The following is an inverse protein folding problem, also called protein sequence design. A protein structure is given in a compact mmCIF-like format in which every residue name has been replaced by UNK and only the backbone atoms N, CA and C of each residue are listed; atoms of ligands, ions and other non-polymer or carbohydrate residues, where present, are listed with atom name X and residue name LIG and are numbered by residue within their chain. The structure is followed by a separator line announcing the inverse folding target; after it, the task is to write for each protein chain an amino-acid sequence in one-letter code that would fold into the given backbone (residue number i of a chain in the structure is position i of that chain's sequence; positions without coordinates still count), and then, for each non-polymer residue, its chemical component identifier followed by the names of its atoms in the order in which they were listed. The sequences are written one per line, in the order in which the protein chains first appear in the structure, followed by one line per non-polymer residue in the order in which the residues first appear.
data_IF_642023764303
#
_entry.id   IF_642023764303
#
_cell.length_a   1.000
_cell.length_b   1.000
_cell.length_c   1.000
_cell.angle_alpha   90.00
_cell.angle_beta   90.00
_cell.angle_gamma   90.00
#
_symmetry.space_group_name_H-M   'P 1'
#
loop_
_entity.id
_entity.type
_entity.pdbx_description
1 polymer ?
#
# COMPACT_ATOMS: atom_id res chain seq x y z
N UNK A 1 -16.17 -5.79 -6.91
CA UNK A 1 -16.07 -4.77 -8.01
C UNK A 1 -16.51 -4.96 -9.67
N UNK A 2 -17.11 -3.70 -9.83
CA UNK A 2 -17.53 -4.03 -11.42
C UNK A 2 -16.72 -4.16 -11.98
N UNK A 3 -16.57 -4.46 -13.49
CA UNK A 3 -15.31 -4.71 -14.52
C UNK A 3 -15.08 -3.16 -14.94
N UNK A 4 -15.96 -2.07 -15.47
CA UNK A 4 -15.76 -0.88 -15.16
C UNK A 4 -15.10 -0.07 -14.27
N UNK A 5 -15.27 -0.39 -12.82
CA UNK A 5 -14.57 0.03 -12.01
C UNK A 5 -13.38 0.03 -12.00
N UNK A 6 -12.67 -1.40 -12.55
CA UNK A 6 -11.60 -2.32 -12.36
C UNK A 6 -10.91 -1.61 -13.14
N UNK A 7 -11.52 -0.98 -14.32
CA UNK A 7 -11.33 -0.71 -15.74
C UNK A 7 -10.44 1.16 -15.03
N UNK A 8 -11.07 1.67 -14.25
CA UNK A 8 -10.72 2.95 -13.95
C UNK A 8 -9.53 3.12 -13.06
N UNK A 9 -9.85 2.15 -12.17
CA UNK A 9 -8.30 1.57 -11.24
C UNK A 9 -7.29 1.66 -11.92
N UNK A 10 -7.09 0.61 -12.47
CA UNK A 10 -5.81 0.57 -14.00
C UNK A 10 -5.82 1.69 -14.49
N UNK A 11 -6.74 2.23 -15.08
CA UNK A 11 -6.31 3.31 -15.85
C UNK A 11 -5.52 4.47 -15.14
N UNK A 12 -6.29 4.75 -13.87
CA UNK A 12 -5.28 5.43 -12.93
C UNK A 12 -4.29 5.21 -12.37
N UNK A 13 -4.12 4.25 -12.21
CA UNK A 13 -2.55 3.91 -11.62
C UNK A 13 -1.47 3.69 -13.10
N UNK A 14 -2.16 3.52 -13.98
CA UNK A 14 -1.16 3.40 -15.01
C UNK A 14 -0.66 4.33 -15.80
N UNK A 15 -1.67 5.76 -15.58
CA UNK A 15 -1.31 6.97 -15.88
C UNK A 15 -0.85 7.56 -14.89
N UNK A 16 -0.67 7.46 -13.21
CA UNK A 16 0.65 7.73 -12.58
C UNK A 16 1.99 7.41 -12.71
N UNK A 17 1.82 6.24 -12.70
CA UNK A 17 3.04 4.94 -12.72
C UNK A 17 3.57 5.25 -14.22
N UNK A 18 2.93 6.12 -15.21
CA UNK A 18 2.92 6.13 -16.88
C UNK A 18 3.69 4.66 -17.48
N UNK A 19 3.22 3.53 -17.04
CA UNK A 19 3.03 2.20 -17.52
C UNK A 19 1.53 1.12 -17.43
N UNK A 20 1.83 0.70 -18.64
CA UNK A 20 0.72 -0.15 -18.92
C UNK A 20 0.28 -2.02 -18.69
N UNK A 21 1.10 -2.64 -18.48
CA UNK A 21 2.04 -4.09 -18.50
C UNK A 21 1.95 -4.52 -17.15
N UNK A 22 1.29 -3.95 -16.00
CA UNK A 22 0.75 -4.78 -14.98
C UNK A 22 0.05 -5.96 -15.03
N UNK A 23 0.78 -6.69 -14.30
CA UNK A 23 0.12 -8.00 -13.76
C UNK A 23 -0.87 -8.18 -12.96
N UNK A 24 -1.16 -9.48 -12.69
CA UNK A 24 -3.06 -9.05 -12.12
C UNK A 24 -2.68 -10.88 -10.88
N UNK A 25 -2.23 -10.28 -9.41
CA UNK A 25 -2.35 -11.28 -8.79
C UNK A 25 -3.69 -11.59 -7.86
N UNK A 26 -3.98 -12.96 -7.98
CA UNK A 26 -5.43 -13.07 -7.32
C UNK A 26 -5.11 -13.95 -6.32
N UNK A 27 -6.17 -13.95 -4.94
CA UNK A 27 -6.06 -14.42 -4.01
C UNK A 27 -6.00 -16.26 -4.05
N UNK A 28 -5.18 -16.75 -3.33
CA UNK A 28 -5.67 -17.95 -3.58
C UNK A 28 -6.71 -18.98 -3.35
N UNK A 29 -7.15 -18.28 -1.98
CA UNK A 29 -8.50 -18.40 -0.91
C UNK A 29 -9.44 -17.48 -1.17
N UNK A 30 -10.64 -17.59 -1.24
CA UNK A 30 -11.59 -16.57 -1.53
C UNK A 30 -12.38 -16.43 0.19
N UNK A 31 -12.06 -15.83 0.88
CA UNK A 31 -12.88 -15.48 1.96
C UNK A 31 -13.93 -14.88 2.21
N UNK A 32 -14.45 -14.46 0.84
CA UNK A 32 -16.02 -13.75 0.89
C UNK A 32 -15.79 -11.63 0.76
N UNK A 33 -14.40 -11.14 0.67
CA UNK A 33 -13.58 -10.24 0.74
C UNK A 33 -12.59 -10.42 -0.41
N UNK A 34 -12.72 -10.22 -1.85
CA UNK A 34 -11.77 -10.24 -2.61
C UNK A 34 -11.04 -9.17 -3.26
N UNK A 35 -9.50 -9.18 -2.70
CA UNK A 35 -9.21 -8.03 -3.06
C UNK A 35 -7.75 -8.86 -4.18
N UNK A 36 -7.58 -8.39 -5.30
CA UNK A 36 -6.77 -8.49 -6.02
C UNK A 36 -5.51 -7.41 -6.13
N UNK A 37 -4.89 -7.91 -6.54
CA UNK A 37 -3.37 -7.01 -6.63
C UNK A 37 -2.64 -6.54 -7.66
N UNK A 38 -2.58 -5.20 -8.82
CA UNK A 38 -1.77 -5.32 -9.63
C UNK A 38 -0.32 -5.00 -9.51
N UNK A 39 0.73 -5.87 -10.07
CA UNK A 39 1.62 -6.08 -9.54
C UNK A 39 2.82 -4.90 -10.64
N UNK A 40 3.41 -3.49 -11.01
CA UNK A 40 4.13 -2.91 -11.95
C UNK A 40 5.80 -2.78 -11.57
N UNK A 41 6.14 -3.78 -12.79
CA UNK A 41 7.58 -3.56 -12.76
C UNK A 41 8.32 -2.47 -12.61
N UNK A 42 9.40 -2.05 -12.13
CA UNK A 42 10.19 -0.91 -12.16
C UNK A 42 10.38 -0.23 -13.29
N UNK A 43 10.45 0.74 -13.23
CA UNK A 43 10.62 1.42 -14.75
C UNK A 43 11.77 2.80 -14.70
N UNK A 44 12.37 3.54 -15.43
CA UNK A 44 13.28 4.65 -15.40
C UNK A 44 13.10 5.81 -14.72
N UNK A 45 11.76 6.32 -14.50
CA UNK A 45 11.03 6.87 -13.66
C UNK A 45 10.71 6.35 -12.50
N UNK A 46 10.32 5.58 -12.18
CA UNK A 46 10.00 4.91 -10.61
C UNK A 46 10.96 3.40 -10.52
N UNK A 47 12.14 3.33 -10.63
CA UNK A 47 13.37 2.18 -10.09
C UNK A 47 12.68 1.21 -9.08
N UNK A 48 11.47 1.08 -8.87
CA UNK A 48 10.81 -0.03 -7.88
C UNK A 48 10.02 -0.56 -8.22
N UNK A 49 9.20 -1.19 -7.27
CA UNK A 49 8.12 -2.27 -7.79
C UNK A 49 7.00 -1.45 -7.23
N UNK A 50 6.00 -1.50 -7.93
CA UNK A 50 4.31 -0.89 -7.29
C UNK A 50 3.43 -2.46 -6.99
N UNK A 51 2.85 -2.16 -6.50
CA UNK A 51 1.99 -3.03 -6.19
C UNK A 51 0.81 -2.09 -5.51
N UNK A 52 -0.75 -2.66 -6.59
CA UNK A 52 -1.91 -1.75 -5.70
C UNK A 52 -3.14 -3.31 -5.49
N UNK A 53 -3.28 -2.57 -4.23
CA UNK A 53 -4.80 -3.33 -4.30
C UNK A 53 -5.91 -2.68 -5.52
N UNK A 54 -6.75 -4.18 -5.43
CA UNK A 54 -8.20 -3.71 -6.92
C UNK A 54 -9.08 -4.30 -5.93
N UNK A 55 -9.71 -3.86 -5.36
CA UNK A 55 -11.17 -4.82 -4.93
C UNK A 55 -11.23 -4.40 -3.35
N UNK A 56 -10.05 -3.54 -2.77
CA UNK A 56 -10.49 -3.26 -1.18
C UNK A 56 -11.50 -1.90 -1.30
N UNK A 57 -11.24 -1.29 -2.06
CA UNK A 57 -12.84 -0.09 -2.27
C UNK A 57 -13.82 -0.87 -2.25
N UNK A 58 -14.55 -2.19 -2.02
CA UNK A 58 -15.77 -2.08 -2.47
C UNK A 58 -16.29 -2.64 -0.80
N UNK A 59 -15.22 -2.35 -0.06
CA UNK A 59 -15.95 -1.78 1.40
C UNK A 59 -16.16 -0.88 1.23
N UNK A 60 -17.15 0.04 1.80
CA UNK A 60 -17.20 1.16 2.33
C UNK A 60 -17.08 1.12 3.89
N UNK A 61 -15.77 1.75 4.50
CA UNK A 61 -15.88 1.96 5.75
C UNK A 61 -16.97 3.35 6.70
N UNK A 62 -17.03 2.67 7.82
CA UNK A 62 -17.34 4.04 8.48
C UNK A 62 -17.45 5.22 8.10
N UNK A 63 -17.93 6.08 8.47
CA UNK A 63 -18.01 7.79 8.35
C UNK A 63 -17.01 8.67 9.03
N UNK A 64 -16.02 8.84 9.16
CA UNK A 64 -15.16 9.63 10.08
C UNK A 64 -14.68 11.26 9.08
N UNK A 65 -15.06 12.23 9.93
CA UNK A 65 -14.68 13.22 9.66
C UNK A 65 -13.63 13.64 8.97
N UNK A 66 -13.27 14.61 7.60
CA UNK A 66 -11.73 15.10 7.49
C UNK A 66 -11.52 14.16 6.57
N UNK A 67 -12.38 12.76 6.24
CA UNK A 67 -11.07 12.09 5.15
C UNK A 67 -11.76 12.29 4.01
N UNK A 68 -10.60 11.72 2.92
CA UNK A 68 -10.56 11.67 1.61
C UNK A 68 -11.89 10.92 1.08
N UNK A 69 -12.13 9.84 1.45
CA UNK A 69 -12.92 8.91 1.06
C UNK A 69 -13.49 7.81 2.05
N UNK A 70 -14.29 7.21 2.16
CA UNK A 70 -15.00 6.07 2.93
C UNK A 70 -14.01 4.52 1.87
N UNK A 71 -14.07 4.58 1.18
CA UNK A 71 -13.38 3.35 0.22
C UNK A 71 -12.05 3.85 0.07
N UNK A 72 -10.71 2.57 0.47
CA UNK A 72 -9.47 2.90 0.10
C UNK A 72 -9.04 2.01 -0.85
N UNK A 73 -8.32 2.05 -1.81
CA UNK A 73 -7.66 1.33 -2.37
C UNK A 73 -5.56 1.44 -1.89
N UNK A 74 -4.70 0.31 -1.88
CA UNK A 74 -3.50 0.65 -0.75
C UNK A 74 -2.36 0.70 -2.03
N UNK A 75 -1.26 1.10 -1.90
CA UNK A 75 -0.39 1.60 -2.42
C UNK A 75 0.76 0.63 -1.69
N UNK A 76 1.81 -0.36 -2.50
CA UNK A 76 2.87 -0.75 -1.58
C UNK A 76 4.15 -0.17 -2.70
N UNK A 77 5.17 0.53 -2.30
CA UNK A 77 6.66 0.18 -3.14
C UNK A 77 7.54 -0.38 -2.24
N UNK A 78 7.79 -1.54 -3.77
CA UNK A 78 8.80 -2.44 -2.73
C UNK A 78 10.04 -2.07 -3.27
N UNK A 79 11.89 -2.21 -3.28
CA UNK A 79 12.67 -1.83 -3.53
C UNK A 79 13.10 -2.68 -4.37
N UNK A 80 13.62 -2.25 -5.62
CA UNK A 80 13.76 -2.63 -6.97
C UNK A 80 14.97 -3.98 -6.55
N UNK A 81 16.00 -3.90 -5.66
CA UNK A 81 16.61 -4.95 -5.92
C UNK A 81 16.22 -5.83 -5.38
N UNK A 82 14.49 -6.22 -4.87
CA UNK A 82 13.89 -7.22 -4.56
C UNK A 82 12.94 -8.13 -6.08
N UNK A 83 13.64 -9.21 -6.20
CA UNK A 83 13.28 -10.08 -6.99
C UNK A 83 11.71 -10.46 -6.78
N UNK A 84 10.75 -9.22 -7.22
CA UNK A 84 9.17 -10.20 -7.88
C UNK A 84 9.03 -11.06 -8.82
N UNK A 85 10.09 -11.21 -9.37
CA UNK A 85 10.18 -12.49 -10.57
C UNK A 85 9.75 -13.64 -9.68
N UNK A 86 10.52 -13.43 -8.45
CA UNK A 86 9.97 -14.98 -7.59
C UNK A 86 8.93 -15.02 -7.24
N UNK A 87 8.25 -16.21 -7.50
CA UNK A 87 6.97 -16.20 -6.89
C UNK A 87 6.48 -16.33 -5.80
N UNK A 88 7.43 -16.78 -4.52
CA UNK A 88 7.10 -17.03 -3.52
C UNK A 88 7.75 -15.59 -2.54
N UNK A 89 8.64 -14.79 -3.08
CA UNK A 89 8.57 -13.55 -2.37
C UNK A 89 7.39 -12.23 -3.47
N UNK A 90 7.29 -12.62 -4.22
CA UNK A 90 5.62 -11.71 -4.40
C UNK A 90 4.60 -12.48 -3.65
N UNK A 91 4.80 -13.51 -3.46
CA UNK A 91 3.32 -13.81 -2.73
C UNK A 91 3.92 -13.41 -1.39
N UNK A 92 4.62 -12.84 -0.95
CA UNK A 92 4.80 -12.72 0.46
C UNK A 92 4.66 -11.39 0.58
N UNK A 93 4.78 -10.25 -0.11
CA UNK A 93 4.25 -9.32 -0.32
C UNK A 93 2.96 -9.18 -0.52
N UNK A 94 2.56 -9.78 -1.55
CA UNK A 94 0.95 -9.59 -1.58
C UNK A 94 0.03 -10.00 -0.48
N UNK A 95 0.19 -11.20 0.17
CA UNK A 95 -0.39 -11.29 1.39
C UNK A 95 -0.28 -10.32 2.41
N UNK A 96 0.87 -9.43 2.59
CA UNK A 96 1.24 -8.54 3.53
C UNK A 96 -0.19 -7.24 3.31
N UNK A 97 -0.31 -7.17 1.60
CA UNK A 97 -0.76 -5.98 1.15
C UNK A 97 -2.50 -6.32 1.39
N UNK A 98 -2.56 -7.15 1.01
CA UNK A 98 -3.80 -8.05 0.99
C UNK A 98 -4.60 -7.56 2.62
N UNK A 99 -3.49 -8.48 3.65
CA UNK A 99 -3.71 -8.09 5.13
C UNK A 99 -4.33 -7.14 5.66
N UNK A 100 -3.29 -6.21 4.96
CA UNK A 100 -3.82 -4.46 5.27
C UNK A 100 -4.88 -4.46 4.47
N UNK A 101 -5.19 -4.21 3.47
CA UNK A 101 -6.31 -4.16 2.58
C UNK A 101 -7.69 -4.56 3.26
N UNK A 102 -7.90 -5.46 3.97
CA UNK A 102 -8.78 -6.54 4.00
C UNK A 102 -8.89 -6.23 6.05
N UNK A 103 -8.25 -5.38 6.53
CA UNK A 103 -8.57 -5.26 7.91
C UNK A 103 -9.69 -4.35 7.86
N UNK A 104 -10.20 -3.20 7.27
CA UNK A 104 -10.61 -2.48 7.05
C UNK A 104 -12.19 -3.06 7.05
N UNK A 105 -12.43 -4.04 6.60
CA UNK A 105 -13.74 -4.79 6.31
C UNK A 105 -13.86 -6.15 7.76
N UNK A 106 -12.89 -6.49 7.83
CA UNK A 106 -12.70 -7.45 8.81
C UNK A 106 -13.22 -7.28 10.35
N UNK A 107 -12.26 -5.41 10.67
CA UNK A 107 -12.62 -4.94 11.99
C UNK A 107 -13.71 -3.98 11.72
N UNK A 108 -14.72 -3.38 10.60
CA UNK A 108 -15.62 -2.79 10.67
C UNK A 108 -15.31 -1.24 11.55
N UNK A 109 -13.81 -0.89 10.77
CA UNK A 109 -13.15 0.28 10.99
C UNK A 109 -12.87 1.29 10.16
N UNK A 110 -12.42 2.37 9.84
CA UNK A 110 -12.27 3.22 9.39
C UNK A 110 -10.30 3.42 9.20
N UNK A 111 -9.93 3.52 8.47
CA UNK A 111 -8.53 3.27 7.89
C UNK A 111 -8.15 4.83 6.85
N UNK A 112 -6.89 5.71 7.21
CA UNK A 112 -6.53 7.09 6.72
C UNK A 112 -4.77 6.99 7.18
N UNK A 113 -4.99 7.99 6.87
CA UNK A 113 -3.15 8.63 7.05
C UNK A 113 -3.14 8.42 8.13
N UNK A 114 -2.03 8.10 8.79
CA UNK A 114 -1.28 8.05 10.24
C UNK A 114 -1.74 6.91 10.94
N UNK A 115 -2.25 6.41 10.46
CA UNK A 115 -2.74 4.81 10.90
C UNK A 115 -1.60 3.66 11.28
N UNK A 116 -1.20 3.30 12.07
CA UNK A 116 -0.49 1.81 11.71
C UNK A 116 -1.13 0.48 12.30
N UNK A 117 -0.79 -0.46 11.70
CA UNK A 117 -1.13 -2.32 11.99
C UNK A 117 -0.19 -2.68 12.87
N UNK A 118 -0.25 -3.29 13.48
CA UNK A 118 0.94 -4.63 13.91
C UNK A 118 0.16 -5.94 13.88
N UNK A 119 0.88 -7.06 13.78
CA UNK A 119 0.13 -8.20 13.25
C UNK A 119 1.52 -8.97 14.01
N UNK A 120 0.71 -10.31 14.70
CA UNK A 120 1.59 -11.39 15.32
C UNK A 120 2.24 -12.44 13.99
N UNK A 121 3.59 -12.28 14.28
CA UNK A 121 4.44 -12.90 12.87
C UNK A 121 4.65 -14.30 13.62
N UNK A 122 4.15 -15.21 13.32
CA UNK A 122 4.40 -16.98 13.17
C UNK A 122 5.56 -17.59 13.24
N UNK A 123 6.16 -16.91 11.86
CA UNK A 123 7.60 -17.21 11.45
C UNK A 123 8.87 -16.01 12.06
N UNK A 124 9.33 -16.82 12.39
CA UNK A 124 10.69 -16.31 13.54
C UNK A 124 11.13 -15.61 12.68
N UNK A 125 11.21 -15.45 11.21
CA UNK A 125 12.63 -14.88 10.39
C UNK A 125 11.69 -13.83 9.68
N UNK A 126 10.24 -13.18 9.91
CA UNK A 126 9.74 -12.19 9.22
C UNK A 126 9.73 -11.19 10.09
N UNK A 127 10.79 -10.05 9.53
CA UNK A 127 11.28 -9.17 10.60
C UNK A 127 9.71 -7.81 10.28
N UNK A 128 9.13 -7.74 9.90
CA UNK A 128 8.31 -6.99 9.37
C UNK A 128 6.84 -7.23 10.42
N UNK A 129 7.11 -6.80 11.27
CA UNK A 129 5.63 -6.78 12.03
C UNK A 129 4.16 -5.67 12.19
N UNK A 130 4.92 -4.79 11.55
CA UNK A 130 3.49 -3.68 11.16
C UNK A 130 3.65 -2.91 9.37
N UNK A 131 2.67 -2.53 9.27
CA UNK A 131 2.36 -1.27 8.60
C UNK A 131 1.86 -0.37 9.07
N UNK A 132 2.76 0.95 8.31
CA UNK A 132 1.93 2.42 8.05
C UNK A 132 1.51 3.10 7.28
N UNK A 133 0.36 3.62 7.11
CA UNK A 133 -0.48 4.32 6.50
C UNK A 133 -0.24 5.47 6.07
N UNK A 134 0.60 5.72 4.63
CA UNK A 134 0.95 7.27 4.17
C UNK A 134 0.47 7.81 3.36
N UNK A 135 0.37 8.88 2.41
CA UNK A 135 0.26 9.27 1.43
C UNK A 135 1.34 9.16 0.09
N UNK A 136 1.43 8.66 -1.20
CA UNK A 136 2.41 8.53 -2.42
C UNK A 136 2.93 9.59 -1.99
N UNK A 137 3.91 10.38 -1.37
CA UNK A 137 4.59 11.84 -1.25
C UNK A 137 5.36 11.43 -2.89
N UNK A 138 5.68 10.52 -3.19
CA UNK A 138 6.81 10.28 -4.45
C UNK A 138 6.11 10.33 -5.84
N UNK A 139 4.95 10.83 -5.81
CA UNK A 139 4.04 11.00 -6.93
C UNK A 139 3.92 12.53 -6.87
N UNK A 140 4.27 12.76 -7.83
CA UNK A 140 4.75 14.55 -8.33
C UNK A 140 3.28 15.03 -8.11
N UNK A 141 2.25 14.41 -7.45
CA UNK A 141 0.76 14.82 -7.65
C UNK A 141 -0.36 14.47 -6.94
N UNK A 142 -0.77 15.21 -5.86
CA UNK A 142 -1.81 14.96 -4.94
C UNK A 142 -3.26 14.23 -5.62
N UNK A 143 -3.37 14.15 -7.26
CA UNK A 143 -4.21 13.71 -7.95
C UNK A 143 -4.62 12.19 -7.99
N UNK A 144 -3.39 11.54 -7.54
CA UNK A 144 -3.22 9.70 -7.57
C UNK A 144 -3.52 9.65 -6.16
N UNK A 145 -3.98 10.66 -4.69
CA UNK A 145 -4.80 10.15 -3.74
C UNK A 145 -6.56 10.34 -4.31
N UNK A 146 -6.78 10.16 -5.39
CA UNK A 146 -8.54 10.46 -5.44
C UNK A 146 -8.35 9.38 -6.98
N UNK A 147 -8.53 8.59 -6.92
CA UNK A 147 -9.44 7.84 -8.30
C UNK A 147 -10.99 7.65 -8.06
N UNK A 148 -11.42 8.25 -9.15
CA UNK A 148 -13.17 8.57 -9.46
C UNK A 148 -13.03 7.23 -10.23
N UNK A 149 -14.08 6.28 -9.51
CA UNK A 149 -14.89 5.00 -10.06
C UNK A 149 -16.27 5.32 -10.64
N UNK A 150 -16.76 5.37 -9.68
CA UNK A 150 -18.37 6.25 -10.11
C UNK A 150 -18.95 7.86 -10.31
N UNK A 151 -19.99 8.00 -11.02
CA UNK A 151 -20.28 9.77 -10.72
C UNK A 151 -20.28 10.02 -9.20
N UNK A 152 -20.17 9.16 -7.99
CA UNK A 152 -20.37 9.79 -6.43
C UNK A 152 -19.37 8.74 -5.70
N UNK A 153 -18.84 7.70 -6.08
CA UNK A 153 -18.18 7.00 -5.46
C UNK A 153 -16.35 7.65 -6.53
N UNK A 154 -15.58 7.84 -5.19
CA UNK A 154 -14.18 7.99 -5.38
C UNK A 154 -13.64 7.31 -4.17
N UNK A 155 -12.45 6.77 -4.30
CA UNK A 155 -11.65 5.64 -3.73
C UNK A 155 -10.26 6.76 -3.76
N UNK A 156 -9.92 6.64 -2.40
CA UNK A 156 -8.56 6.85 -1.93
C UNK A 156 -7.48 6.00 -1.90
N UNK A 157 -6.32 6.71 -2.74
CA UNK A 157 -5.52 5.84 -2.84
C UNK A 157 -4.28 6.11 -2.12
N UNK A 158 -3.68 5.27 -0.70
CA UNK A 158 -2.82 5.12 0.18
C UNK A 158 -2.34 4.50 0.06
N UNK A 159 -0.49 4.84 0.53
CA UNK A 159 0.54 3.60 0.69
C UNK A 159 0.71 3.38 2.00
N UNK A 160 0.92 1.77 1.69
CA UNK A 160 1.24 0.87 2.94
C UNK A 160 2.58 1.10 2.91
N UNK A 161 3.49 1.35 4.17
CA UNK A 161 4.97 1.07 4.48
C UNK A 161 5.31 0.26 5.43
N UNK A 162 6.02 -1.19 5.18
CA UNK A 162 5.82 -1.55 6.11
C UNK A 162 6.92 -1.39 7.09
N UNK A 163 6.89 -2.01 7.97
CA UNK A 163 7.83 -1.64 9.33
C UNK A 163 8.01 -2.63 10.14
N UNK A 164 9.46 -2.59 10.57
CA UNK A 164 9.55 -3.72 11.73
C UNK A 164 9.90 -3.12 12.84
N UNK A 165 10.17 -3.75 14.14
CA UNK A 165 9.69 -3.27 15.29
C UNK A 165 10.23 -2.52 15.56
N UNK A 166 11.51 -1.81 15.62
CA UNK A 166 12.26 -0.58 15.97
C UNK A 166 11.74 0.57 15.28
N UNK A 167 11.42 0.76 14.22
CA UNK A 167 10.12 1.62 13.27
C UNK A 167 8.82 1.71 13.79
N UNK A 168 8.49 0.46 14.36
CA UNK A 168 7.42 0.75 14.99
C UNK A 168 7.32 1.54 16.00
N UNK A 169 8.31 0.95 17.53
CA UNK A 169 8.74 1.55 18.49
C UNK A 169 8.79 3.16 18.31
N UNK A 170 9.55 3.66 16.99
CA UNK A 170 9.39 4.94 16.81
C UNK A 170 8.51 5.93 16.16
N UNK A 171 7.97 5.04 15.52
CA UNK A 171 6.21 5.42 15.13
C UNK A 171 5.64 5.96 16.17
N UNK A 172 5.28 5.41 17.33
CA UNK A 172 5.34 5.38 18.54
C UNK A 172 5.26 6.43 19.11
N UNK A 173 6.87 6.76 19.06
CA UNK A 173 7.14 7.69 19.99
C UNK A 173 7.09 9.48 19.46
N UNK A 174 7.34 8.86 18.36
CA UNK A 174 7.58 10.87 17.41
C UNK A 174 5.91 11.03 16.56
N UNK A 175 5.22 9.91 16.72
CA UNK A 175 3.83 10.56 16.01
C UNK A 175 4.24 10.37 14.13
N UNK A 176 2.73 10.52 13.88
CA UNK A 176 2.74 9.90 12.27
C UNK A 176 3.01 11.19 11.23
N UNK A 177 3.42 12.24 11.80
CA UNK A 177 3.50 13.37 11.04
C UNK A 177 5.14 13.59 10.95
N UNK A 178 5.64 13.53 12.59
CA UNK A 178 7.30 13.26 12.08
C UNK A 178 7.80 12.35 11.79
N UNK A 179 7.31 11.02 11.45
CA UNK A 179 8.00 9.75 10.97
C UNK A 179 7.28 9.96 9.53
N UNK A 180 6.46 10.67 8.89
CA UNK A 180 6.67 10.89 7.59
C UNK A 180 8.04 11.36 7.04
N UNK A 181 8.07 12.08 7.50
CA UNK A 181 9.30 13.38 7.32
C UNK A 181 10.81 12.87 7.54
N UNK A 182 10.56 11.43 8.18
CA UNK A 182 11.93 10.48 8.18
C UNK A 182 11.97 9.42 6.84
N UNK A 183 11.03 9.05 6.60
CA UNK A 183 10.11 8.13 5.29
C UNK A 183 10.77 8.95 3.59
N UNK A 184 10.82 10.16 3.97
CA UNK A 184 11.37 10.61 2.66
C UNK A 184 12.49 11.64 2.68
N UNK A 185 13.77 10.96 3.14
CA UNK A 185 14.77 12.02 3.40
C UNK A 185 15.33 12.74 2.24
N UNK A 186 15.81 14.22 2.43
CA UNK A 186 15.99 15.53 1.31
C UNK A 186 17.53 14.83 1.20
N UNK A 187 18.42 14.18 1.10
CA UNK A 187 19.21 13.49 0.70
C UNK A 187 19.32 12.19 0.04
N UNK A 188 20.47 11.84 -0.97
CA UNK A 188 20.61 10.81 -1.78
C UNK A 188 20.69 9.46 -1.41
N UNK A 189 20.47 9.45 0.52
CA UNK A 189 20.16 8.14 1.21
C UNK A 189 19.38 7.49 0.42
N UNK A 190 19.19 6.09 1.20
CA UNK A 190 17.79 4.86 0.44
C UNK A 190 16.83 5.64 0.88
N UNK A 191 15.68 5.58 0.13
CA UNK A 191 14.16 6.19 0.61
C UNK A 191 13.96 5.15 1.46
N UNK A 192 13.47 5.38 2.60
CA UNK A 192 12.75 4.49 3.65
C UNK A 192 11.12 4.33 3.34
N UNK A 193 10.41 5.01 2.76
CA UNK A 193 9.33 4.40 2.28
C UNK A 193 9.11 3.36 1.29
N UNK A 194 10.44 2.80 0.81
CA UNK A 194 10.35 1.41 0.01
C UNK A 194 9.92 0.46 0.85
N UNK A 195 9.50 -0.20 0.96
CA UNK A 195 9.39 -1.91 1.67
C UNK A 195 10.59 -2.70 1.06
N UNK A 196 10.92 -3.41 2.22
CA UNK A 196 11.69 -4.65 1.77
C UNK A 196 11.90 -5.54 3.02
N UNK A 197 11.59 -6.94 2.76
CA UNK A 197 11.16 -8.29 3.58
C UNK A 197 12.71 -8.40 4.60
N UNK A 198 13.43 -8.02 4.29
CA UNK A 198 15.00 -7.65 5.35
C UNK A 198 15.54 -5.94 5.33
N UNK A 199 15.15 -5.06 5.77
CA UNK A 199 15.19 -3.90 5.53
C UNK A 199 15.65 -3.77 7.64
N UNK A 200 17.28 -2.74 6.85
CA UNK A 200 17.82 -2.32 8.28
C UNK A 200 16.89 -1.03 8.78
N UNK A 201 16.72 -1.00 10.09
CA UNK A 201 16.56 0.03 10.84
C UNK A 201 16.79 1.60 9.94
N UNK A 202 15.42 2.29 10.50
CA UNK A 202 15.19 3.96 9.59
C UNK A 202 16.23 4.25 10.45
N UNK A 203 16.31 4.06 12.11
CA UNK A 203 16.86 5.02 13.28
C UNK A 203 17.69 4.35 13.73
#
# INVERSE_FOLDING_TARGET
MKVKEMDKIINHFDKYFEQTDSMVMHPIVDNGFHVDVLLYKPNEKYPFWKLVTMGASDYKMPSVPNTISQCNEYIMFVHGDEDLNNKELASWYFNKLVMVASFAHDNHCHITYGHSFEWQNDDSDDEMVAAFIEFPQIIETVKILRCKIGLLKTVACLQVVLLNKNDLEKLMEIGPQAFSEYLYPDSDDRPHFLSERHRSDIF
#
